data_IF_588900875288
#
_entry.id   IF_588900875288
#
_cell.length_a   1.000
_cell.length_b   1.000
_cell.length_c   1.000
_cell.angle_alpha   90.00
_cell.angle_beta   90.00
_cell.angle_gamma   90.00
#
_symmetry.space_group_name_H-M   'P 1'
#
loop_
_entity.id
_entity.type
_entity.pdbx_description
1 polymer ?
#
# COMPACT_ATOMS: atom_id res chain seq x y z
N UNK A 1 15.18 -6.33 -5.96
CA UNK A 1 15.80 -5.73 -7.12
C UNK A 1 14.64 -4.74 -7.46
N UNK A 2 14.26 -3.40 -7.78
CA UNK A 2 13.93 -2.64 -8.60
C UNK A 2 14.76 -2.47 -10.15
N UNK A 3 14.00 -2.20 -11.26
CA UNK A 3 14.64 -2.08 -12.25
C UNK A 3 13.79 -1.29 -13.10
N UNK A 4 14.57 0.07 -13.62
CA UNK A 4 13.59 0.86 -14.75
C UNK A 4 13.63 0.66 -16.02
N UNK A 5 12.71 0.73 -16.85
CA UNK A 5 12.86 0.13 -17.96
C UNK A 5 12.48 1.78 -18.89
N UNK A 6 13.18 1.95 -19.88
CA UNK A 6 12.08 3.01 -20.82
C UNK A 6 11.37 2.43 -22.00
N UNK A 7 10.96 3.24 -22.02
CA UNK A 7 9.50 2.59 -22.67
C UNK A 7 9.25 2.33 -24.06
N UNK A 8 10.12 2.75 -24.33
CA UNK A 8 11.04 2.44 -26.28
C UNK A 8 11.68 0.66 -26.09
N UNK A 9 11.19 0.27 -24.94
CA UNK A 9 11.49 -1.15 -24.81
C UNK A 9 12.97 -2.09 -24.83
N UNK A 10 13.67 -0.55 -24.55
CA UNK A 10 15.19 -1.36 -24.12
C UNK A 10 15.09 -2.99 -23.78
N UNK A 11 16.34 -3.57 -25.04
CA UNK A 11 16.61 -4.75 -24.46
C UNK A 11 17.06 -4.92 -22.86
N UNK A 12 17.82 -3.91 -22.51
CA UNK A 12 18.03 -3.76 -21.16
C UNK A 12 17.89 -3.16 -20.11
N UNK A 13 17.59 -2.76 -18.99
CA UNK A 13 17.10 -1.62 -17.53
C UNK A 13 17.91 -0.76 -17.93
N UNK A 14 17.33 0.49 -17.84
CA UNK A 14 17.91 1.85 -18.16
C UNK A 14 19.22 2.11 -16.81
N UNK A 15 18.24 1.20 -15.73
CA UNK A 15 18.75 1.51 -13.95
C UNK A 15 18.76 -0.22 -13.21
N UNK A 16 19.21 -0.28 -13.00
CA UNK A 16 18.94 -1.59 -11.85
C UNK A 16 19.33 -1.42 -10.57
N UNK A 17 18.91 -1.12 -9.08
CA UNK A 17 19.03 -1.38 -8.14
C UNK A 17 18.43 -2.44 -7.34
N UNK A 18 19.08 -2.65 -6.13
CA UNK A 18 19.56 -4.02 -5.09
C UNK A 18 18.82 -3.36 -4.14
N UNK A 19 17.48 -4.54 -3.66
CA UNK A 19 16.80 -3.74 -2.72
C UNK A 19 17.61 -4.24 -0.87
N UNK A 20 17.34 -3.75 0.07
CA UNK A 20 17.86 -3.98 1.28
C UNK A 20 17.19 -5.43 1.90
N UNK A 21 16.58 -6.33 1.31
CA UNK A 21 16.21 -7.42 1.57
C UNK A 21 16.07 -8.54 0.09
N UNK A 22 15.92 -9.78 0.17
CA UNK A 22 15.49 -10.92 -1.13
C UNK A 22 13.75 -11.19 -0.94
N UNK A 23 13.25 -10.37 0.06
CA UNK A 23 11.67 -10.83 -0.20
C UNK A 23 10.75 -9.78 -1.32
N UNK A 24 9.99 -9.90 -1.93
CA UNK A 24 9.41 -9.19 -2.88
C UNK A 24 8.79 -7.98 -2.29
N UNK A 25 8.83 -7.25 -3.48
CA UNK A 25 8.76 -6.05 -3.48
C UNK A 25 7.20 -6.43 -4.08
N UNK A 26 5.81 -5.72 -3.29
CA UNK A 26 4.31 -6.56 -3.50
C UNK A 26 3.81 -4.82 -3.98
N UNK A 27 4.38 -3.73 -3.71
CA UNK A 27 3.84 -2.88 -4.17
C UNK A 27 4.56 -1.38 -3.87
N UNK A 28 4.76 -0.46 -5.79
CA UNK A 28 5.44 0.20 -5.88
C UNK A 28 4.69 1.73 -6.06
N UNK A 29 5.05 2.71 -5.74
CA UNK A 29 4.23 4.03 -5.85
C UNK A 29 5.59 4.87 -6.22
N UNK A 30 4.78 5.87 -6.79
CA UNK A 30 5.83 6.89 -7.33
C UNK A 30 4.98 8.21 -6.96
N UNK A 31 6.31 8.99 -5.85
CA UNK A 31 5.69 9.79 -5.38
C UNK A 31 6.22 11.23 -6.26
N UNK A 32 5.69 12.57 -5.54
CA UNK A 32 6.52 13.82 -6.06
C UNK A 32 7.45 14.13 -5.42
N UNK A 33 8.41 14.52 -6.49
CA UNK A 33 9.81 14.82 -5.54
C UNK A 33 9.47 16.14 -4.79
N UNK A 34 10.40 16.14 -4.00
CA UNK A 34 10.29 17.28 -2.93
C UNK A 34 10.78 18.59 -3.61
N UNK A 35 10.97 18.79 -4.76
CA UNK A 35 11.61 20.13 -5.36
C UNK A 35 13.40 19.91 -5.95
N UNK A 36 13.71 19.94 -7.50
CA UNK A 36 15.11 20.14 -7.86
C UNK A 36 16.13 19.65 -7.98
N UNK A 37 15.72 18.36 -7.46
CA UNK A 37 16.54 16.86 -7.90
C UNK A 37 16.09 16.56 -9.10
N UNK A 38 16.38 15.98 -10.52
CA UNK A 38 16.28 15.81 -11.61
C UNK A 38 15.98 14.02 -11.25
N UNK A 39 15.46 13.31 -9.77
CA UNK A 39 15.80 12.40 -9.59
C UNK A 39 13.89 12.07 -9.41
N UNK A 40 13.66 10.67 -9.35
CA UNK A 40 11.86 10.10 -9.41
C UNK A 40 12.07 9.17 -8.29
N UNK A 41 11.61 9.81 -6.77
CA UNK A 41 11.26 9.26 -5.63
C UNK A 41 10.34 7.95 -5.76
N UNK A 42 10.21 6.93 -5.50
CA UNK A 42 9.50 5.90 -4.87
C UNK A 42 9.34 5.43 -3.99
N UNK A 43 8.20 4.98 -3.58
CA UNK A 43 8.07 4.10 -2.62
C UNK A 43 7.67 2.62 -2.33
N UNK A 44 8.06 1.77 -1.95
CA UNK A 44 8.10 0.61 -2.17
C UNK A 44 7.01 -0.17 -0.81
N UNK A 45 6.30 -1.09 -0.86
CA UNK A 45 6.51 -2.34 0.43
C UNK A 45 6.93 -3.60 0.14
N UNK A 46 7.76 -3.90 1.18
CA UNK A 46 7.93 -5.46 1.08
C UNK A 46 7.37 -6.21 2.40
N UNK A 47 7.66 -7.16 3.12
CA UNK A 47 7.82 -7.50 4.62
C UNK A 47 8.65 -6.87 5.27
N UNK A 48 9.58 -6.71 5.25
CA UNK A 48 10.75 -5.56 5.96
C UNK A 48 10.07 -4.11 6.56
N UNK A 49 8.88 -3.74 5.76
CA UNK A 49 8.41 -2.32 5.98
C UNK A 49 8.36 -1.16 4.62
N UNK A 50 8.82 -0.34 4.71
CA UNK A 50 8.55 0.64 3.43
C UNK A 50 9.71 1.21 3.31
N UNK A 51 10.25 1.16 1.93
CA UNK A 51 11.40 1.41 1.70
C UNK A 51 11.22 2.95 0.80
N UNK A 52 11.97 3.94 0.64
CA UNK A 52 11.91 5.35 -0.58
C UNK A 52 13.27 4.31 -1.22
N UNK A 53 13.24 4.64 -2.67
CA UNK A 53 14.20 4.63 -3.28
C UNK A 53 14.12 6.20 -4.12
N UNK A 54 15.47 6.23 -4.77
CA UNK A 54 15.92 7.60 -5.39
C UNK A 54 16.39 7.37 -6.38
N UNK A 55 15.30 7.06 -7.77
CA UNK A 55 15.65 6.57 -9.26
C UNK A 55 16.37 7.71 -9.91
N UNK A 56 17.81 7.90 -10.65
CA UNK A 56 18.47 8.66 -11.45
C UNK A 56 19.55 9.37 -10.55
N UNK A 57 20.01 9.08 -8.84
CA UNK A 57 21.15 9.07 -8.40
C UNK A 57 21.78 7.98 -8.20
N UNK A 58 23.10 8.18 -9.17
CA UNK A 58 23.80 6.63 -9.73
C UNK A 58 24.42 6.06 -8.16
N UNK A 59 24.25 6.49 -7.05
CA UNK A 59 24.84 5.65 -5.52
C UNK A 59 24.27 5.66 -4.76
N UNK A 60 22.78 5.77 -4.54
CA UNK A 60 22.08 5.96 -3.31
C UNK A 60 21.41 4.35 -3.65
N UNK A 61 21.61 4.45 -2.21
CA UNK A 61 21.01 2.64 -1.50
C UNK A 61 19.65 3.21 -0.95
N UNK A 62 18.32 2.35 -1.28
CA UNK A 62 17.15 2.05 -0.65
C UNK A 62 17.34 2.55 0.62
N UNK A 63 16.39 3.55 1.32
CA UNK A 63 16.42 3.49 2.52
C UNK A 63 14.81 3.39 3.23
N UNK A 64 15.34 2.22 4.49
CA UNK A 64 13.72 2.05 4.87
C UNK A 64 13.61 2.83 6.22
N UNK A 65 12.24 3.25 5.93
CA UNK A 65 11.60 4.09 6.88
C UNK A 65 11.61 2.97 8.02
N UNK A 66 12.27 3.64 9.31
CA UNK A 66 12.38 2.90 10.67
C UNK A 66 11.23 2.69 11.07
N UNK A 67 10.39 3.76 11.33
CA UNK A 67 8.92 3.90 11.84
C UNK A 67 8.33 2.54 11.35
N UNK A 68 8.37 2.39 9.70
CA UNK A 68 7.73 0.91 9.32
C UNK A 68 8.75 -0.13 9.65
N UNK A 69 10.19 -0.12 10.32
CA UNK A 69 10.57 -1.74 11.13
C UNK A 69 9.44 -1.88 11.70
N UNK A 70 8.65 -2.83 11.88
CA UNK A 70 7.93 -3.62 13.31
C UNK A 70 8.43 -5.48 13.19
N UNK A 71 8.71 -5.02 14.39
CA UNK A 71 9.53 -6.31 14.92
C UNK A 71 7.89 -7.29 15.58
N UNK A 72 7.87 -8.62 14.68
CA UNK A 72 6.74 -9.57 14.91
C UNK A 72 5.66 -9.26 13.70
N UNK A 73 5.58 -8.21 12.82
CA UNK A 73 4.73 -8.16 11.86
C UNK A 73 5.45 -7.79 10.54
N UNK A 74 4.90 -8.22 9.64
CA UNK A 74 5.29 -7.73 8.05
C UNK A 74 4.11 -6.81 7.21
N UNK A 75 4.81 -5.89 6.78
CA UNK A 75 4.38 -4.91 5.56
C UNK A 75 3.70 -5.77 4.60
N UNK A 76 2.60 -5.19 4.11
CA UNK A 76 1.15 -6.43 3.19
C UNK A 76 0.86 -5.83 2.30
N UNK A 77 0.35 -4.25 2.66
CA UNK A 77 0.28 -2.60 1.76
C UNK A 77 0.41 -1.76 1.91
N UNK A 78 0.68 -0.92 0.46
CA UNK A 78 0.94 0.21 1.04
C UNK A 78 -0.12 1.09 -0.19
N UNK A 79 -0.59 2.51 0.80
CA UNK A 79 -1.06 3.77 0.06
C UNK A 79 -0.55 4.87 -0.26
N UNK A 80 -0.46 6.03 -0.79
CA UNK A 80 -0.26 7.08 -1.31
C UNK A 80 -1.01 8.10 -1.58
N UNK A 81 -1.39 9.41 -0.90
CA UNK A 81 -2.20 10.00 -1.43
C UNK A 81 -2.16 10.78 -2.56
N UNK A 82 -0.41 10.71 -2.95
CA UNK A 82 -0.05 11.89 -3.70
C UNK A 82 0.69 13.60 -3.00
N UNK A 83 -0.12 13.25 -2.02
CA UNK A 83 0.42 14.18 -1.24
C UNK A 83 1.24 13.88 -0.12
N UNK A 84 1.25 13.94 1.35
CA UNK A 84 1.80 13.90 2.69
C UNK A 84 1.51 12.45 2.81
N UNK A 85 0.24 12.08 2.88
CA UNK A 85 -0.01 11.28 3.74
C UNK A 85 0.32 9.25 2.99
N UNK A 86 0.54 8.58 3.89
CA UNK A 86 0.65 7.14 3.08
C UNK A 86 0.50 6.55 4.22
N UNK A 87 0.20 5.19 4.14
CA UNK A 87 -1.11 4.45 4.85
C UNK A 87 -0.14 2.62 4.59
N UNK A 88 0.46 2.03 5.78
CA UNK A 88 0.94 0.70 4.94
C UNK A 88 -0.23 0.29 6.12
N UNK A 89 -0.37 -1.35 5.53
CA UNK A 89 -1.00 -2.28 5.92
C UNK A 89 0.03 -3.16 6.91
N UNK A 90 -0.24 -4.08 8.14
CA UNK A 90 0.19 -4.52 8.89
C UNK A 90 -0.49 -5.95 9.02
N UNK A 91 0.45 -6.94 8.87
CA UNK A 91 -0.48 -8.45 9.68
C UNK A 91 0.62 -8.88 10.87
N UNK A 92 0.51 -9.79 11.30
CA UNK A 92 1.38 -10.49 12.24
C UNK A 92 2.02 -11.56 11.55
N UNK A 93 3.47 -11.20 11.35
CA UNK A 93 4.45 -12.50 10.73
C UNK A 93 3.75 -14.09 11.08
N UNK A 94 3.38 -14.35 10.36
CA UNK A 94 3.45 -16.32 10.44
C UNK A 94 4.26 -17.05 10.54
N UNK A 95 4.78 -17.51 12.23
CA UNK A 95 5.60 -18.14 12.44
C UNK A 95 5.00 -19.99 11.48
N UNK A 96 6.20 -20.19 10.76
CA UNK A 96 5.88 -21.68 10.11
C UNK A 96 6.83 -22.33 10.72
N UNK A 97 6.07 -23.10 11.56
CA UNK A 97 6.68 -24.28 12.68
C UNK A 97 7.39 -25.11 11.45
N UNK A 98 8.74 -25.63 11.18
CA UNK A 98 9.51 -26.48 10.75
C UNK A 98 8.77 -28.11 10.93
N UNK A 99 7.89 -28.10 10.48
CA UNK A 99 7.18 -29.73 10.60
C UNK A 99 6.36 -29.80 9.86
N UNK A 100 6.29 -29.88 8.08
CA UNK A 100 4.76 -30.63 8.00
C UNK A 100 5.28 -30.32 6.23
N UNK A 101 4.97 -31.85 5.66
CA UNK A 101 5.33 -32.11 4.19
C UNK A 101 4.21 -31.12 3.62
N UNK A 102 4.82 -30.70 2.40
CA UNK A 102 4.22 -29.70 1.34
C UNK A 102 3.37 -30.31 0.73
N UNK A 103 1.94 -30.74 1.58
CA UNK A 103 0.91 -30.97 0.26
C UNK A 103 0.57 -29.13 -0.34
N UNK A 104 0.62 -28.81 -1.17
CA UNK A 104 0.09 -27.92 -1.79
C UNK A 104 -1.79 -27.91 -1.91
N UNK A 105 -2.59 -27.46 -1.34
CA UNK A 105 -3.70 -27.28 -0.90
C UNK A 105 -3.78 -25.64 -1.23
N UNK A 106 -4.83 -25.31 -1.84
CA UNK A 106 -5.03 -23.63 -1.66
C UNK A 106 -5.00 -23.51 0.21
N UNK A 107 -3.53 -22.80 0.46
CA UNK A 107 -4.07 -22.67 1.77
C UNK A 107 -5.26 -21.88 2.54
N UNK A 108 -6.42 -21.98 2.57
CA UNK A 108 -7.62 -21.32 3.52
C UNK A 108 -7.16 -19.88 4.08
N UNK A 109 -6.97 -19.32 3.45
CA UNK A 109 -6.59 -18.04 4.09
C UNK A 109 -7.64 -17.66 5.46
N UNK A 110 -7.36 -17.00 6.39
CA UNK A 110 -8.22 -16.33 7.34
C UNK A 110 -8.01 -15.10 8.04
N UNK A 111 -9.13 -14.44 8.17
CA UNK A 111 -9.01 -13.06 9.08
C UNK A 111 -7.92 -12.97 10.06
N UNK A 112 -7.14 -12.72 10.50
CA UNK A 112 -5.97 -12.04 11.05
C UNK A 112 -6.27 -11.06 11.91
N UNK A 113 -6.02 -10.32 13.24
CA UNK A 113 -6.10 -8.99 13.65
C UNK A 113 -4.74 -8.51 12.88
N UNK A 114 -4.70 -7.19 12.31
CA UNK A 114 -2.92 -6.67 11.82
C UNK A 114 -3.57 -5.22 12.23
N UNK A 115 -3.25 -4.24 11.47
CA UNK A 115 -3.49 -3.06 11.99
C UNK A 115 -2.99 -1.94 10.90
N UNK A 116 -3.53 -0.78 10.39
CA UNK A 116 -3.16 0.05 9.31
C UNK A 116 -2.53 1.37 10.14
N UNK A 117 -0.92 1.75 9.72
CA UNK A 117 -0.47 2.67 10.39
C UNK A 117 -0.30 3.62 9.39
N UNK A 118 -0.38 5.03 9.73
CA UNK A 118 -0.52 6.40 9.06
C UNK A 118 0.72 7.07 8.87
N UNK A 119 1.45 7.35 8.03
CA UNK A 119 2.90 8.07 8.06
C UNK A 119 2.42 9.26 7.31
N UNK A 120 2.96 10.50 7.98
CA UNK A 120 3.05 11.64 7.01
C UNK A 120 4.49 11.88 6.90
N UNK A 121 4.86 12.31 5.47
CA UNK A 121 5.98 12.53 4.42
C UNK A 121 6.29 13.73 5.13
N UNK A 122 7.48 14.58 5.65
CA UNK A 122 8.01 15.98 5.56
C UNK A 122 8.88 16.08 4.65
N UNK A 123 8.93 15.89 3.27
CA UNK A 123 10.15 15.71 2.41
C UNK A 123 11.12 14.34 2.69
N UNK A 124 12.49 15.00 2.04
CA UNK A 124 13.41 13.15 1.46
C UNK A 124 14.03 12.73 3.09
N UNK A 125 13.83 11.04 3.13
CA UNK A 125 13.66 10.23 4.13
C UNK A 125 13.07 10.94 5.76
N UNK A 126 11.76 11.81 5.46
CA UNK A 126 11.69 12.22 6.36
C UNK A 126 10.09 12.16 6.75
N UNK A 127 9.70 11.04 7.59
CA UNK A 127 8.60 10.50 7.62
C UNK A 127 8.07 9.91 9.43
N UNK A 128 7.28 10.16 9.63
CA UNK A 128 6.59 10.34 10.46
C UNK A 128 5.36 9.74 10.99
N UNK A 129 4.98 8.85 12.02
CA UNK A 129 4.17 7.93 12.12
C UNK A 129 3.22 9.09 13.06
N UNK A 130 2.09 8.60 12.49
CA UNK A 130 0.68 10.06 13.21
C UNK A 130 -0.29 8.66 13.77
N UNK A 131 -0.67 7.93 13.73
CA UNK A 131 -1.69 6.71 14.28
C UNK A 131 -1.41 5.68 13.23
N UNK A 132 -2.75 4.53 14.48
CA UNK A 132 -2.42 3.03 13.69
C UNK A 132 -3.79 2.87 13.99
N UNK A 133 -4.38 1.84 13.15
CA UNK A 133 -5.77 1.56 13.47
C UNK A 133 -5.80 -0.05 13.36
N UNK A 134 -6.41 -0.71 14.15
CA UNK A 134 -6.54 -2.13 14.87
C UNK A 134 -7.50 -2.23 13.19
N UNK A 135 -7.07 -3.67 12.38
CA UNK A 135 -8.09 -3.87 11.20
C UNK A 135 -8.03 -5.82 11.29
N UNK A 136 -8.97 -5.98 10.54
CA UNK A 136 -8.72 -7.50 10.33
C UNK A 136 -7.93 -7.40 8.59
N UNK A 137 -7.46 -8.49 8.55
CA UNK A 137 -6.47 -8.51 7.20
C UNK A 137 -6.32 -9.85 7.22
N UNK A 138 -6.10 -10.14 5.62
CA UNK A 138 -6.21 -11.59 5.35
C UNK A 138 -4.55 -12.05 5.86
N UNK A 139 -4.83 -13.71 5.92
CA UNK A 139 -3.34 -14.16 6.64
C UNK A 139 -2.76 -14.50 5.70
N UNK A 140 -2.56 -14.59 4.04
CA UNK A 140 -2.05 -14.75 3.23
C UNK A 140 -2.11 -13.23 2.43
N UNK A 141 -3.31 -12.82 1.46
CA UNK A 141 -3.79 -11.95 0.41
C UNK A 141 -3.33 -10.87 1.28
N UNK A 142 -2.75 -9.62 0.14
CA UNK A 142 -2.24 -8.85 -0.15
C UNK A 142 -3.30 -7.55 -0.11
N UNK A 143 -3.97 -6.92 0.92
CA UNK A 143 -5.12 -6.13 0.50
C UNK A 143 -5.21 -5.07 -0.42
N UNK A 144 -5.67 -4.83 -1.50
CA UNK A 144 -6.33 -3.63 -2.28
C UNK A 144 -6.43 -2.41 -1.58
N UNK A 145 -6.11 -1.47 -1.70
CA UNK A 145 -6.20 -0.12 -0.88
C UNK A 145 -5.50 0.96 -1.43
N UNK A 146 -6.66 2.25 -1.51
CA UNK A 146 -6.09 3.33 -1.95
C UNK A 146 -5.80 4.87 -0.97
N UNK A 147 -5.90 5.57 -0.83
CA UNK A 147 -6.18 7.20 -0.59
C UNK A 147 -7.29 7.85 -1.00
N UNK A 148 -8.09 8.28 -0.50
CA UNK A 148 -9.45 9.22 -1.01
C UNK A 148 -8.91 10.35 -0.34
N UNK A 149 -8.10 11.63 -1.23
CA UNK A 149 -8.26 12.95 -1.30
C UNK A 149 -9.35 13.81 -1.44
N UNK A 150 -10.04 14.46 -0.78
CA UNK A 150 -10.98 15.03 -1.63
C UNK A 150 -10.52 16.37 -0.91
N UNK A 151 -11.06 17.68 -1.53
CA UNK A 151 -10.61 19.03 -1.03
C UNK A 151 -11.32 19.98 -0.08
N UNK A 152 -10.65 20.42 1.06
CA UNK A 152 -11.63 20.41 2.44
C UNK A 152 -12.09 19.50 3.46
N UNK A 153 -11.64 18.01 2.84
CA UNK A 153 -12.29 17.02 4.40
C UNK A 153 -11.22 16.68 4.58
N UNK A 154 -11.10 15.83 5.86
CA UNK A 154 -9.98 14.57 6.03
C UNK A 154 -9.75 13.45 4.76
N UNK A 155 -8.31 13.24 4.66
CA UNK A 155 -8.14 11.93 3.63
C UNK A 155 -8.74 11.05 4.73
N UNK A 156 -9.28 10.21 3.59
CA UNK A 156 -9.81 8.63 4.09
C UNK A 156 -8.96 7.56 3.30
N UNK A 157 -8.87 6.51 4.05
CA UNK A 157 -8.33 5.17 3.53
C UNK A 157 -8.94 4.20 3.15
N UNK A 158 -9.22 3.70 2.02
CA UNK A 158 -9.82 2.57 1.91
C UNK A 158 -9.32 1.32 1.65
N UNK A 159 -9.64 0.41 2.52
CA UNK A 159 -8.54 -1.15 2.49
C UNK A 159 -9.82 -2.25 1.81
N UNK A 160 -9.93 -3.35 0.89
CA UNK A 160 -10.60 -4.20 0.58
C UNK A 160 -9.95 -5.29 1.81
N UNK A 161 -11.42 -5.52 2.72
CA UNK A 161 -10.93 -7.14 3.60
C UNK A 161 -11.54 -7.97 2.69
N UNK A 162 -10.42 -8.44 2.29
CA UNK A 162 -10.29 -9.95 1.57
C UNK A 162 -11.22 -11.07 2.33
N UNK A 163 -11.71 -10.78 3.86
CA UNK A 163 -12.21 -11.80 4.65
C UNK A 163 -13.91 -11.55 4.23
N UNK A 164 -14.30 -10.61 4.42
CA UNK A 164 -15.58 -10.02 4.28
C UNK A 164 -16.30 -9.78 2.83
N UNK A 165 -15.17 -9.72 1.59
CA UNK A 165 -15.29 -9.12 0.77
C UNK A 165 -15.97 -7.68 0.59
N UNK A 166 -15.63 -6.48 1.66
CA UNK A 166 -16.24 -5.51 1.31
C UNK A 166 -14.89 -4.06 1.41
N UNK A 167 -15.45 -3.36 1.39
CA UNK A 167 -14.46 -2.18 1.29
C UNK A 167 -14.46 -1.55 2.57
N UNK A 168 -13.78 -1.27 3.17
CA UNK A 168 -13.71 -0.60 4.57
C UNK A 168 -13.15 0.76 4.14
N UNK A 169 -14.19 1.79 4.96
CA UNK A 169 -13.59 2.99 4.84
C UNK A 169 -12.90 3.70 6.21
N UNK A 170 -11.65 4.44 6.10
CA UNK A 170 -11.47 4.90 7.54
C UNK A 170 -11.24 6.49 7.31
N UNK A 171 -11.48 6.54 8.01
CA UNK A 171 -11.25 8.18 8.47
C UNK A 171 -9.42 8.73 9.37
N UNK A 172 -9.36 9.20 8.45
CA UNK A 172 -7.07 9.09 8.81
C UNK A 172 -7.00 10.17 9.91
N UNK A 173 -7.96 11.25 9.90
CA UNK A 173 -7.98 12.06 11.22
C UNK A 173 -8.28 11.62 12.32
N UNK A 174 -9.34 11.11 12.44
CA UNK A 174 -10.13 10.21 13.85
C UNK A 174 -9.33 9.31 13.84
N UNK A 175 -8.92 8.38 13.21
CA UNK A 175 -8.49 6.91 13.16
C UNK A 175 -9.73 6.08 13.42
N UNK A 176 -10.51 6.45 12.71
CA UNK A 176 -11.67 5.51 12.66
C UNK A 176 -12.45 4.80 11.61
N UNK A 177 -12.89 3.97 11.68
CA UNK A 177 -13.86 3.09 10.49
C UNK A 177 -14.94 4.40 10.46
N UNK A 178 -15.39 4.79 9.05
CA UNK A 178 -16.25 5.45 8.73
C UNK A 178 -17.73 4.44 7.87
N UNK A 179 -17.15 3.83 7.31
CA UNK A 179 -17.91 3.08 6.84
C UNK A 179 -18.00 1.84 5.72
N UNK A 180 -18.43 0.64 5.47
CA UNK A 180 -18.35 -0.77 4.84
C UNK A 180 -19.13 -0.53 3.53
N UNK A 181 -18.71 -0.90 2.20
CA UNK A 181 -18.93 -0.69 0.96
C UNK A 181 -19.18 -2.38 0.78
N UNK A 182 -20.47 -2.96 0.66
CA UNK A 182 -20.52 -4.27 -0.09
C UNK A 182 -19.93 -4.00 -1.63
N UNK A 183 -19.17 -5.16 -1.91
CA UNK A 183 -19.01 -5.31 -3.32
C UNK A 183 -19.78 -6.84 -3.83
N UNK A 184 -20.44 -6.65 -5.14
CA UNK A 184 -21.38 -7.94 -5.64
C UNK A 184 -20.66 -9.02 -5.70
N UNK A 185 -19.40 -9.45 -5.86
CA UNK A 185 -18.72 -10.59 -5.99
C UNK A 185 -17.51 -10.98 -4.63
N UNK A 186 -17.60 -11.92 -4.55
CA UNK A 186 -16.48 -12.38 -3.16
C UNK A 186 -14.73 -12.13 -3.55
N UNK A 187 -14.75 -11.27 -4.50
CA UNK A 187 -13.33 -10.90 -4.67
C UNK A 187 -12.65 -9.91 -4.90
N UNK A 188 -12.31 -8.86 -4.71
CA UNK A 188 -11.77 -8.10 -4.86
C UNK A 188 -10.72 -7.46 -5.68
N UNK A 189 -10.12 -7.38 -6.48
CA UNK A 189 -8.98 -7.04 -7.55
C UNK A 189 -8.18 -6.30 -7.58
N UNK A 190 -8.63 -4.91 -7.75
CA UNK A 190 -8.53 -3.79 -7.25
C UNK A 190 -8.98 -2.86 -7.01
N UNK A 191 -8.14 -1.70 -6.14
CA UNK A 191 -9.32 -0.58 -5.55
C UNK A 191 -8.49 0.73 -6.11
N UNK A 192 -8.90 1.87 -6.87
CA UNK A 192 -7.90 3.20 -7.30
C UNK A 192 -9.11 4.20 -7.25
N UNK A 193 -8.51 4.74 -6.70
CA UNK A 193 -9.31 6.25 -6.21
C UNK A 193 -8.55 7.43 -7.88
N UNK A 194 -9.33 8.45 -7.37
CA UNK A 194 -9.06 9.49 -8.49
C UNK A 194 -10.03 10.77 -8.30
N UNK A 195 -9.16 11.82 -8.25
CA UNK A 195 -9.85 13.13 -7.86
C UNK A 195 -10.35 13.71 -9.13
N UNK A 196 -11.14 14.40 -9.69
CA UNK A 196 -11.91 14.45 -11.22
C UNK A 196 -12.74 15.78 -10.32
N UNK A 197 -12.03 16.59 -10.54
CA UNK A 197 -12.47 18.33 -10.63
C UNK A 197 -12.77 18.41 -8.85
N UNK A 198 -13.50 18.55 -8.33
CA UNK A 198 -13.59 19.16 -6.87
C UNK A 198 -14.38 17.62 -6.07
N UNK A 199 -14.76 16.50 -6.98
CA UNK A 199 -14.86 15.82 -6.35
C UNK A 199 -14.00 13.99 -6.69
N UNK A 200 -13.90 13.25 -5.35
CA UNK A 200 -12.81 12.14 -5.89
C UNK A 200 -14.44 10.84 -5.79
N UNK A 201 -12.96 10.00 -7.07
CA UNK A 201 -14.37 8.75 -7.63
C UNK A 201 -13.25 7.58 -7.18
N UNK A 202 -13.83 6.66 -6.54
CA UNK A 202 -13.73 5.29 -5.85
C UNK A 202 -14.06 4.19 -6.95
N UNK A 203 -13.27 3.48 -7.82
CA UNK A 203 -13.56 2.18 -8.55
C UNK A 203 -12.89 0.89 -7.48
N UNK A 204 -13.54 0.25 -7.54
CA UNK A 204 -13.34 -1.47 -7.43
C UNK A 204 -13.74 -2.04 -8.06
N UNK A 205 -12.72 -2.88 -8.36
CA UNK A 205 -13.25 -4.10 -9.78
C UNK A 205 -13.22 -5.27 -8.75
N UNK A 206 -14.15 -6.04 -8.56
CA UNK A 206 -14.55 -7.18 -8.15
C UNK A 206 -15.41 -7.96 -9.38
N UNK A 207 -14.35 -9.40 -9.26
CA UNK A 207 -14.55 -10.53 -10.06
C UNK A 207 -14.28 -9.28 -11.92
N UNK A 208 -15.63 -9.67 -12.42
CA UNK A 208 -15.71 -9.05 -13.46
C UNK A 208 -16.68 -7.78 -13.51
N UNK A 209 -16.34 -7.17 -12.74
CA UNK A 209 -17.68 -6.07 -12.36
C UNK A 209 -17.23 -4.85 -11.73
N UNK A 210 -17.01 -3.98 -12.06
CA UNK A 210 -16.49 -2.36 -11.67
C UNK A 210 -17.48 -1.18 -11.37
N UNK A 211 -17.17 -1.25 -9.83
CA UNK A 211 -18.41 -0.24 -9.23
C UNK A 211 -17.78 1.04 -9.03
N UNK A 212 -18.35 2.47 -9.06
CA UNK A 212 -17.75 3.71 -9.30
C UNK A 212 -18.61 4.06 -7.79
N UNK A 213 -17.83 4.81 -6.81
CA UNK A 213 -18.19 5.30 -5.71
C UNK A 213 -17.64 6.70 -5.88
N UNK A 214 -18.51 7.84 -5.29
CA UNK A 214 -18.51 8.71 -5.10
C UNK A 214 -19.42 9.74 -4.05
N UNK A 215 -18.55 10.66 -3.77
CA UNK A 215 -18.87 11.02 -2.20
C UNK A 215 -20.19 12.53 -2.93
N UNK A 216 -21.63 12.27 -2.71
CA UNK A 216 -22.39 13.40 -2.78
C UNK A 216 -21.66 14.67 -2.19
N UNK A 217 -22.02 15.69 -3.14
CA UNK A 217 -21.66 17.24 -2.80
C UNK A 217 -22.40 17.15 -1.89
#
# INVERSE_FOLDING_TARGET
MVMSFDTRQTKEPLETRIGLSCNPVHTLISVAPDSSSGTTTLLSASQIGICEWNIGSSEERPYLIPESKNEGQVCISLAHSGGDDIVASFRPKIETSTQITVSQSPSISCGVEGCHVVYKRGGARSYQKTGSLVAEVDSIRLPKCSIINKPNHSPMFVAANEVTSDLVLHDLSKMAVVQRLKTPKNQISDVKCTQIWNSSVMGCLSGDVVQLFTSSP
#
